data_IF_633889085412
#
_entry.id   IF_633889085412
#
_cell.length_a   1.000
_cell.length_b   1.000
_cell.length_c   1.000
_cell.angle_alpha   90.00
_cell.angle_beta   90.00
_cell.angle_gamma   90.00
#
_symmetry.space_group_name_H-M   'P 1'
#
loop_
_entity.id
_entity.type
_entity.pdbx_description
1 polymer ?
#
# COMPACT_ATOMS: atom_id res chain seq x y z
N UNK A 1 -1.49 -27.59 -6.47
CA UNK A 1 -1.93 -27.18 -5.42
C UNK A 1 -1.23 -28.22 -4.26
N UNK A 2 -1.00 -28.68 -2.99
CA UNK A 2 -1.00 -30.23 -2.48
C UNK A 2 -2.56 -30.46 -1.79
N UNK A 3 -2.17 -31.63 -1.82
CA UNK A 3 -3.47 -32.08 -0.85
C UNK A 3 -4.41 -30.84 0.15
N UNK A 4 -3.25 -30.85 1.05
CA UNK A 4 -4.12 -29.82 1.92
C UNK A 4 -4.56 -28.42 1.41
N UNK A 5 -4.02 -27.74 0.19
CA UNK A 5 -4.52 -26.73 -0.35
C UNK A 5 -5.65 -26.95 -1.00
N UNK A 6 -5.96 -28.19 -1.13
CA UNK A 6 -7.19 -28.49 -1.98
C UNK A 6 -8.64 -28.92 -1.33
N UNK A 7 -7.77 -29.34 0.12
CA UNK A 7 -9.08 -29.73 1.19
C UNK A 7 -9.58 -28.33 1.54
N UNK A 8 -8.51 -27.86 2.20
CA UNK A 8 -8.59 -25.91 2.36
C UNK A 8 -9.43 -25.44 1.60
N UNK A 9 -9.42 -25.37 0.35
CA UNK A 9 -10.14 -24.60 -0.61
C UNK A 9 -11.27 -25.21 -0.89
N UNK A 10 -12.00 -26.49 -0.70
CA UNK A 10 -13.13 -26.94 -0.84
C UNK A 10 -13.86 -27.02 0.64
N UNK A 11 -13.20 -26.74 1.95
CA UNK A 11 -13.74 -26.16 3.12
C UNK A 11 -14.29 -24.64 3.32
N UNK A 12 -13.22 -23.94 2.81
CA UNK A 12 -13.10 -22.29 2.82
C UNK A 12 -14.45 -22.09 1.58
N UNK A 13 -14.75 -22.64 0.50
CA UNK A 13 -15.67 -22.26 -0.17
C UNK A 13 -17.39 -22.01 0.66
N UNK A 14 -16.96 -23.17 1.49
CA UNK A 14 -18.53 -23.12 2.14
C UNK A 14 -19.31 -22.13 2.96
N UNK A 15 -17.98 -21.32 3.58
CA UNK A 15 -17.90 -20.22 4.52
C UNK A 15 -18.70 -18.94 3.89
N UNK A 16 -19.29 -18.39 4.60
CA UNK A 16 -20.21 -16.81 4.38
C UNK A 16 -18.85 -16.08 3.72
N UNK A 17 -19.52 -14.99 2.80
CA UNK A 17 -18.55 -14.73 2.01
C UNK A 17 -17.43 -13.18 3.18
N UNK A 18 -18.20 -13.18 4.69
CA UNK A 18 -17.72 -12.40 5.35
C UNK A 18 -16.69 -13.28 6.33
N UNK A 19 -16.47 -14.54 6.39
CA UNK A 19 -15.52 -15.42 7.18
C UNK A 19 -14.36 -15.88 5.93
N UNK A 20 -15.07 -15.80 4.78
CA UNK A 20 -14.00 -15.97 3.18
C UNK A 20 -13.26 -14.51 3.18
N UNK A 21 -13.62 -13.38 3.27
CA UNK A 21 -12.99 -12.06 3.79
C UNK A 21 -12.29 -11.97 4.69
N UNK A 22 -12.39 -12.33 5.37
CA UNK A 22 -11.35 -12.24 7.03
C UNK A 22 -10.33 -13.43 6.85
N UNK A 23 -10.38 -14.48 6.23
CA UNK A 23 -9.46 -15.55 6.02
C UNK A 23 -8.53 -15.17 5.34
N UNK A 24 -9.11 -14.56 3.65
CA UNK A 24 -8.48 -14.27 2.71
C UNK A 24 -7.17 -12.77 3.01
N UNK A 25 -7.80 -11.94 3.56
CA UNK A 25 -6.66 -10.39 4.16
C UNK A 25 -6.19 -11.56 5.08
N UNK A 26 -6.07 -12.22 6.24
CA UNK A 26 -5.29 -12.93 6.99
C UNK A 26 -4.23 -13.56 6.15
N UNK A 27 -4.43 -14.45 5.43
CA UNK A 27 -3.49 -15.46 4.27
C UNK A 27 -2.48 -14.41 3.53
N UNK A 28 -2.96 -13.05 3.28
CA UNK A 28 -2.35 -11.96 2.22
C UNK A 28 -1.57 -11.49 3.03
N UNK A 29 -2.11 -10.87 4.39
CA UNK A 29 -1.05 -10.50 5.30
C UNK A 29 -0.08 -11.83 5.65
N UNK A 30 0.02 -12.95 5.95
CA UNK A 30 1.12 -13.56 6.18
C UNK A 30 1.70 -13.88 5.02
N UNK A 31 1.89 -13.28 3.76
CA UNK A 31 2.56 -13.45 2.59
C UNK A 31 3.22 -12.22 2.30
N UNK A 32 3.03 -10.88 3.41
CA UNK A 32 3.90 -10.20 3.54
C UNK A 32 5.38 -10.54 4.39
N UNK A 33 5.61 -11.30 4.09
CA UNK A 33 7.07 -11.62 4.53
C UNK A 33 7.92 -10.45 4.85
N UNK A 34 8.45 -10.14 5.99
CA UNK A 34 8.95 -8.75 6.62
C UNK A 34 9.08 -7.29 5.33
N UNK A 35 7.72 -6.76 5.78
CA UNK A 35 8.28 -5.49 5.28
C UNK A 35 9.73 -4.71 5.13
N UNK A 36 10.06 -4.91 4.04
CA UNK A 36 11.68 -5.24 3.43
C UNK A 36 12.12 -3.67 4.21
N UNK A 37 12.99 -4.20 5.12
CA UNK A 37 13.66 -3.17 6.47
C UNK A 37 13.88 -2.05 6.05
N UNK A 38 14.38 -2.42 4.14
CA UNK A 38 14.81 -1.27 3.48
C UNK A 38 14.01 -0.58 2.77
N UNK A 39 12.50 -0.69 2.53
CA UNK A 39 11.38 0.37 2.40
C UNK A 39 11.70 2.08 2.86
N UNK A 40 11.84 1.98 3.86
CA UNK A 40 11.59 3.26 4.38
C UNK A 40 13.20 3.80 4.31
N UNK A 41 14.38 2.78 3.97
CA UNK A 41 15.84 3.58 3.48
C UNK A 41 15.59 4.40 2.02
N UNK A 42 15.29 2.93 1.17
CA UNK A 42 14.64 3.39 -0.46
C UNK A 42 13.58 4.61 -0.99
N UNK A 43 12.79 4.89 0.12
CA UNK A 43 11.76 6.16 0.60
C UNK A 43 12.60 7.02 0.66
N UNK A 44 13.44 7.10 1.82
CA UNK A 44 14.38 8.34 2.27
C UNK A 44 15.44 8.72 1.27
N UNK A 45 15.89 8.00 0.23
CA UNK A 45 16.31 8.16 -0.91
C UNK A 45 15.51 8.98 -1.88
N UNK A 46 14.83 8.31 -2.05
CA UNK A 46 13.73 8.96 -3.29
C UNK A 46 13.46 10.80 -3.00
N UNK A 47 13.22 10.44 -1.95
CA UNK A 47 12.62 12.07 -0.99
C UNK A 47 13.94 12.94 -1.20
N UNK A 48 14.96 12.67 -0.42
CA UNK A 48 16.35 13.33 -0.95
C UNK A 48 16.81 13.61 -1.85
N UNK A 49 16.30 12.41 -2.99
CA UNK A 49 16.66 12.73 -4.60
C UNK A 49 15.46 13.84 -5.28
N UNK A 50 13.90 13.79 -4.94
CA UNK A 50 12.96 14.88 -5.45
C UNK A 50 13.42 15.93 -5.01
N UNK A 51 13.75 16.33 -3.58
CA UNK A 51 14.24 17.52 -2.98
C UNK A 51 15.24 18.33 -3.93
N UNK A 52 16.62 17.12 -4.12
CA UNK A 52 17.34 18.05 -5.14
C UNK A 52 17.03 18.67 -6.36
N UNK A 53 15.75 17.69 -7.37
CA UNK A 53 15.40 17.81 -8.43
C UNK A 53 14.56 19.14 -8.19
N UNK A 54 13.29 19.40 -7.24
CA UNK A 54 12.89 20.48 -7.03
C UNK A 54 14.18 21.75 -6.69
N UNK A 55 15.00 21.69 -5.98
CA UNK A 55 16.15 23.20 -5.50
C UNK A 55 17.14 23.37 -6.61
N UNK A 56 16.86 22.29 -7.92
CA UNK A 56 17.60 21.98 -9.28
C UNK A 56 16.59 22.88 -10.22
N UNK A 57 15.52 22.80 -9.80
CA UNK A 57 14.31 23.53 -10.89
C UNK A 57 13.92 22.48 -12.08
N UNK A 58 14.62 21.25 -11.95
CA UNK A 58 14.51 20.29 -12.77
C UNK A 58 12.99 19.62 -12.34
N UNK A 59 12.27 19.91 -11.04
CA UNK A 59 10.56 19.20 -11.20
C UNK A 59 10.35 20.38 -10.56
N UNK A 60 9.19 20.52 -10.96
CA UNK A 60 7.91 21.46 -10.79
C UNK A 60 7.13 20.96 -9.62
N UNK A 61 7.26 21.51 -8.38
CA UNK A 61 6.31 21.22 -7.06
C UNK A 61 4.86 21.84 -7.79
N UNK A 62 3.84 21.48 -6.33
CA UNK A 62 2.47 21.93 -6.64
C UNK A 62 3.03 23.35 -5.33
N UNK A 63 1.95 24.54 -5.73
CA UNK A 63 1.85 25.41 -4.80
C UNK A 63 1.24 25.04 -3.79
N UNK A 64 1.72 24.91 -2.18
CA UNK A 64 1.16 24.72 -1.31
C UNK A 64 -0.42 25.20 -0.98
N UNK A 65 -0.58 26.65 -1.47
CA UNK A 65 -1.59 26.91 -1.17
C UNK A 65 -3.04 26.75 -1.95
N UNK A 66 -2.50 26.33 -2.98
CA UNK A 66 -3.77 25.31 -4.02
C UNK A 66 -4.03 23.98 -3.56
N UNK A 67 -2.83 23.66 -2.88
CA UNK A 67 -3.17 22.10 -2.56
C UNK A 67 -4.00 22.60 -1.07
N UNK A 68 -3.87 23.26 -0.65
CA UNK A 68 -4.81 23.12 0.66
C UNK A 68 -6.37 23.92 0.16
N UNK A 69 -6.16 24.97 -0.63
CA UNK A 69 -7.21 25.21 -1.28
C UNK A 69 -8.25 24.15 -1.79
N UNK A 70 -7.76 22.99 -2.47
CA UNK A 70 -8.64 22.21 -2.90
C UNK A 70 -8.69 21.28 -1.89
N UNK A 71 -7.72 20.92 -0.68
CA UNK A 71 -8.83 19.98 0.00
C UNK A 71 -9.61 20.46 0.84
N UNK A 72 -10.03 22.12 0.68
CA UNK A 72 -10.85 22.46 2.13
C UNK A 72 -11.91 22.12 1.29
N UNK A 73 -12.20 22.91 0.05
CA UNK A 73 -13.08 22.59 -0.91
C UNK A 73 -13.50 21.12 -1.12
N UNK A 74 -13.25 20.08 -1.25
CA UNK A 74 -13.54 18.89 -1.15
C UNK A 74 -14.19 17.81 0.43
N UNK A 75 -13.60 18.18 1.41
CA UNK A 75 -13.88 17.77 2.54
C UNK A 75 -14.63 18.64 3.51
N UNK A 76 -14.61 19.82 3.50
CA UNK A 76 -15.16 21.23 4.22
C UNK A 76 -16.73 20.68 3.92
#
# INVERSE_FOLDING_TARGET
MTQIAEKLKSELSQLSAQERAELAHFLIQSLEEDVDHDVEAVWDTELTQRLEDIHRGTEIGEPSNQVFSELREKYS
#
